data_IF_393786804309
#
_entry.id   IF_393786804309
#
_cell.length_a   1.000
_cell.length_b   1.000
_cell.length_c   1.000
_cell.angle_alpha   90.00
_cell.angle_beta   90.00
_cell.angle_gamma   90.00
#
_symmetry.space_group_name_H-M   'P 1'
#
loop_
_entity.id
_entity.type
_entity.pdbx_description
1 polymer ?
#
# COMPACT_ATOMS: atom_id res chain seq x y z
N UNK A 1 12.67 50.05 32.61
CA UNK A 1 12.22 49.15 31.20
C UNK A 1 11.09 48.83 32.38
N UNK A 2 10.00 49.36 31.86
CA UNK A 2 8.31 48.56 32.30
C UNK A 2 8.32 47.34 31.88
N UNK A 3 7.98 46.30 32.37
CA UNK A 3 7.44 44.97 31.70
C UNK A 3 5.71 45.30 31.53
N UNK A 4 5.14 44.93 30.33
CA UNK A 4 3.62 44.85 29.86
C UNK A 4 3.19 43.81 30.36
N UNK A 5 1.87 44.03 31.32
CA UNK A 5 1.26 42.96 32.04
C UNK A 5 0.10 42.64 30.81
N UNK A 6 0.05 41.35 30.84
CA UNK A 6 -0.97 40.58 29.94
C UNK A 6 -2.15 40.49 31.22
N UNK A 7 -3.15 40.64 30.77
CA UNK A 7 -4.17 41.22 29.51
C UNK A 7 -4.16 43.13 29.01
N UNK A 8 -3.70 43.16 28.36
CA UNK A 8 -4.29 44.55 27.69
C UNK A 8 -5.94 44.90 28.16
N UNK A 9 -5.99 46.14 28.64
CA UNK A 9 -7.43 46.75 29.00
C UNK A 9 -8.20 47.44 27.54
N UNK A 10 -9.37 47.34 27.03
CA UNK A 10 -10.19 47.51 26.04
C UNK A 10 -9.60 48.89 25.61
N UNK A 11 -9.60 49.80 26.27
CA UNK A 11 -9.47 50.97 26.71
C UNK A 11 -7.73 51.50 25.99
N UNK A 12 -6.86 50.81 26.27
CA UNK A 12 -5.43 50.48 25.21
C UNK A 12 -5.86 50.42 24.02
N UNK A 13 -6.34 49.41 23.52
CA UNK A 13 -6.66 49.13 22.15
C UNK A 13 -7.47 50.39 21.26
N UNK A 14 -8.08 51.23 21.54
CA UNK A 14 -8.64 52.28 21.04
C UNK A 14 -8.00 53.25 20.81
N UNK A 15 -6.91 53.90 21.65
CA UNK A 15 -6.05 54.83 21.54
C UNK A 15 -4.73 54.42 20.32
N UNK A 16 -4.41 53.65 19.70
CA UNK A 16 -3.78 53.36 18.68
C UNK A 16 -4.10 53.38 17.54
N UNK A 17 -5.69 54.11 17.30
CA UNK A 17 -6.47 53.92 15.80
C UNK A 17 -6.56 55.66 15.65
N UNK A 18 -5.72 56.85 15.42
CA UNK A 18 -5.51 57.92 14.89
C UNK A 18 -4.24 57.70 14.21
N UNK A 19 -3.80 57.68 13.55
CA UNK A 19 -2.73 58.30 12.57
C UNK A 19 -3.65 58.32 10.88
N UNK A 20 -4.05 59.21 10.37
CA UNK A 20 -4.71 59.74 9.28
C UNK A 20 -3.68 59.29 8.02
N UNK A 21 -4.37 58.21 7.49
CA UNK A 21 -4.34 57.49 6.17
C UNK A 21 -4.35 59.13 5.15
N UNK A 22 -3.15 58.53 4.82
CA UNK A 22 -2.77 59.60 2.96
C UNK A 22 -3.44 58.77 1.98
N UNK A 23 -4.78 59.63 1.38
CA UNK A 23 -5.50 59.28 0.22
C UNK A 23 -4.45 59.29 -0.66
N UNK A 24 -3.44 57.93 -1.22
CA UNK A 24 -3.03 57.60 -2.38
C UNK A 24 -2.90 56.39 -2.59
N UNK A 25 -4.38 55.90 -3.89
CA UNK A 25 -4.38 55.18 -4.50
C UNK A 25 -4.36 53.75 -4.13
N UNK A 26 -5.78 53.43 -3.11
CA UNK A 26 -6.23 52.02 -3.32
C UNK A 26 -6.22 51.27 -4.82
N UNK A 27 -5.43 50.74 -4.96
CA UNK A 27 -5.87 49.90 -6.02
C UNK A 27 -6.70 48.48 -5.44
N UNK A 28 -8.27 48.70 -6.18
CA UNK A 28 -9.66 47.80 -5.88
C UNK A 28 -8.94 46.39 -7.07
N UNK A 29 -8.42 45.76 -5.50
CA UNK A 29 -8.55 44.30 -6.53
C UNK A 29 -9.45 44.19 -6.79
N UNK A 30 -9.89 43.89 -8.48
CA UNK A 30 -10.93 43.42 -8.66
C UNK A 30 -10.77 42.01 -9.23
N UNK A 31 -11.65 41.18 -9.43
CA UNK A 31 -11.45 39.32 -9.37
C UNK A 31 -10.81 39.81 -11.18
N UNK A 32 -9.65 39.25 -11.66
CA UNK A 32 -9.48 39.30 -13.25
C UNK A 32 -10.04 38.37 -14.25
N UNK A 33 -11.37 37.65 -13.43
CA UNK A 33 -11.74 36.68 -14.65
C UNK A 33 -13.33 36.42 -13.48
N UNK A 34 -14.07 36.07 -13.94
CA UNK A 34 -15.73 35.20 -14.10
C UNK A 34 -15.10 34.31 -12.99
N UNK A 35 -15.65 34.05 -12.43
CA UNK A 35 -15.94 32.34 -11.34
C UNK A 35 -16.43 30.75 -12.94
N UNK A 36 -16.99 31.61 -13.72
CA UNK A 36 -17.32 30.64 -15.19
C UNK A 36 -16.09 30.02 -15.68
N UNK A 37 -14.97 31.26 -15.78
CA UNK A 37 -13.85 30.70 -16.47
C UNK A 37 -12.85 30.34 -15.87
N UNK A 38 -13.00 30.62 -14.43
CA UNK A 38 -12.07 29.14 -13.41
C UNK A 38 -13.04 27.89 -13.36
N UNK A 39 -13.78 27.86 -13.79
CA UNK A 39 -14.51 26.49 -13.46
C UNK A 39 -14.30 25.83 -14.97
N UNK A 40 -14.29 26.77 -15.98
CA UNK A 40 -13.90 26.35 -17.15
C UNK A 40 -12.30 25.46 -17.17
N UNK A 41 -11.51 26.34 -16.85
CA UNK A 41 -10.27 26.25 -16.48
C UNK A 41 -9.69 25.37 -15.52
N UNK A 42 -10.22 24.99 -14.45
CA UNK A 42 -10.64 23.61 -13.98
C UNK A 42 -10.85 22.37 -14.57
N UNK A 43 -12.08 22.64 -15.50
CA UNK A 43 -11.98 21.44 -16.55
C UNK A 43 -11.13 21.07 -17.81
N UNK A 44 -10.93 22.13 -18.04
CA UNK A 44 -9.53 22.22 -19.27
C UNK A 44 -8.14 21.77 -18.39
N UNK A 45 -7.94 22.03 -17.18
CA UNK A 45 -6.71 21.47 -16.55
C UNK A 45 -6.90 20.30 -15.90
N UNK A 46 -8.11 19.35 -16.22
CA UNK A 46 -7.86 18.27 -15.94
C UNK A 46 -7.05 16.91 -17.15
N UNK A 47 -6.16 17.80 -17.49
CA UNK A 47 -4.87 16.79 -17.72
C UNK A 47 -4.50 16.27 -16.61
N UNK A 48 -4.19 14.69 -16.59
CA UNK A 48 -3.86 14.00 -15.25
C UNK A 48 -2.14 14.83 -14.99
N UNK A 49 -2.12 15.00 -13.84
CA UNK A 49 -0.79 15.39 -13.05
C UNK A 49 0.52 15.51 -13.80
N UNK A 50 0.68 15.93 -14.52
CA UNK A 50 1.82 15.75 -15.74
C UNK A 50 3.35 16.19 -15.59
N UNK A 51 3.28 16.92 -14.41
CA UNK A 51 4.94 16.75 -13.21
C UNK A 51 5.34 15.47 -12.66
N UNK A 52 4.77 14.62 -12.73
CA UNK A 52 5.22 13.24 -11.83
C UNK A 52 6.07 11.97 -12.83
N UNK A 53 6.00 12.21 -13.97
CA UNK A 53 6.18 10.93 -15.14
C UNK A 53 7.16 10.73 -15.15
N UNK A 54 8.35 11.39 -15.75
CA UNK A 54 9.65 11.50 -15.48
C UNK A 54 10.41 11.10 -14.17
N UNK A 55 10.07 11.89 -13.24
CA UNK A 55 10.78 12.00 -12.35
C UNK A 55 10.40 10.47 -11.71
N UNK A 56 9.35 10.15 -11.18
CA UNK A 56 8.67 8.78 -10.79
C UNK A 56 9.69 7.89 -11.37
N UNK A 57 10.20 7.49 -12.50
CA UNK A 57 10.69 6.69 -12.76
C UNK A 57 11.99 6.49 -13.05
N UNK A 58 12.85 7.58 -12.44
CA UNK A 58 13.97 7.87 -11.67
C UNK A 58 13.76 7.22 -10.07
N UNK A 59 13.02 7.72 -9.61
CA UNK A 59 12.83 7.47 -8.03
C UNK A 59 12.38 5.77 -8.05
N UNK A 60 11.90 5.45 -8.82
CA UNK A 60 11.66 4.25 -9.37
C UNK A 60 12.73 2.92 -9.28
N UNK A 61 13.50 3.44 -10.47
CA UNK A 61 14.96 2.90 -10.15
C UNK A 61 15.98 3.10 -9.09
N UNK A 62 15.91 3.88 -8.64
CA UNK A 62 16.48 4.23 -7.10
C UNK A 62 15.83 3.05 -5.98
N UNK A 63 14.69 3.25 -5.77
CA UNK A 63 13.99 2.06 -5.18
C UNK A 63 14.77 0.94 -5.40
N UNK A 64 14.42 0.30 -7.03
CA UNK A 64 14.50 -1.08 -7.03
C UNK A 64 16.79 -0.91 -6.82
N UNK A 65 17.12 -0.12 -7.35
CA UNK A 65 18.84 -0.16 -6.99
C UNK A 65 18.95 -0.64 -5.65
N UNK A 66 18.58 -0.13 -4.72
CA UNK A 66 18.60 0.27 -3.01
C UNK A 66 18.07 -0.89 -2.81
N UNK A 67 17.11 -1.34 -3.36
CA UNK A 67 16.33 -2.69 -2.78
C UNK A 67 17.50 -4.03 -3.36
N UNK A 68 17.91 -4.33 -4.78
CA UNK A 68 18.60 -4.93 -4.88
C UNK A 68 20.18 -5.04 -3.89
N UNK A 69 20.67 -3.86 -3.31
CA UNK A 69 21.75 -3.76 -2.55
C UNK A 69 21.62 -4.14 -0.96
N UNK A 70 20.30 -4.24 -0.45
CA UNK A 70 19.97 -4.13 0.80
C UNK A 70 19.32 -5.75 1.17
N UNK A 71 18.10 -5.53 0.20
CA UNK A 71 17.48 -6.45 0.67
C UNK A 71 17.70 -8.17 0.36
N UNK A 72 18.53 -8.56 -0.78
CA UNK A 72 18.77 -9.62 -1.10
C UNK A 72 17.35 -10.19 -1.62
N UNK A 73 17.13 -8.98 -2.37
CA UNK A 73 15.56 -9.56 -3.28
C UNK A 73 16.43 -10.45 -4.49
N UNK A 74 15.21 -11.31 -5.17
CA UNK A 74 14.94 -12.09 -6.33
C UNK A 74 15.12 -10.97 -7.57
N UNK A 75 15.97 -11.11 -8.65
CA UNK A 75 15.96 -9.82 -9.78
C UNK A 75 14.71 -9.82 -10.28
N UNK A 76 14.09 -11.17 -10.29
CA UNK A 76 13.05 -11.12 -11.17
C UNK A 76 11.60 -10.38 -10.13
N UNK A 77 11.74 -10.12 -9.48
CA UNK A 77 10.77 -9.49 -8.20
C UNK A 77 11.33 -8.00 -8.45
N UNK A 78 12.44 -8.00 -8.06
CA UNK A 78 13.05 -6.06 -8.44
C UNK A 78 12.61 -6.17 -9.98
N UNK A 79 12.61 -6.75 -11.06
CA UNK A 79 11.76 -6.47 -12.31
C UNK A 79 10.41 -6.29 -12.00
N UNK A 80 9.84 -6.90 -11.70
CA UNK A 80 8.36 -6.74 -11.75
C UNK A 80 8.11 -5.28 -10.73
N UNK A 81 8.67 -4.95 -9.77
CA UNK A 81 8.52 -3.75 -8.59
C UNK A 81 8.92 -2.95 -9.61
N UNK A 82 10.27 -3.01 -10.26
CA UNK A 82 10.75 -2.00 -11.57
C UNK A 82 9.50 -1.22 -12.80
N UNK A 83 8.53 -2.65 -13.04
CA UNK A 83 7.41 -2.49 -13.59
C UNK A 83 6.26 -1.54 -13.30
N UNK A 84 5.83 -1.74 -12.19
CA UNK A 84 4.44 -1.35 -11.45
C UNK A 84 4.65 -0.23 -10.67
N UNK A 85 4.39 1.03 -11.27
CA UNK A 85 4.17 2.75 -10.75
C UNK A 85 3.79 2.67 -9.57
N UNK A 86 4.36 2.26 -8.29
CA UNK A 86 3.90 2.12 -6.63
C UNK A 86 3.19 3.63 -6.40
N UNK A 87 3.91 4.63 -6.70
CA UNK A 87 2.63 5.88 -6.57
C UNK A 87 1.36 6.31 -7.11
N UNK A 88 0.70 5.58 -8.07
CA UNK A 88 -0.33 5.19 -8.67
C UNK A 88 -1.67 4.43 -7.52
N UNK A 89 -0.65 3.82 -6.69
CA UNK A 89 -1.37 3.02 -5.60
C UNK A 89 -1.73 3.92 -3.89
N UNK A 90 -1.02 5.09 -4.11
CA UNK A 90 -0.90 5.94 -2.65
C UNK A 90 -1.90 6.83 -2.80
N UNK A 91 -2.01 7.69 -2.04
CA UNK A 91 -2.69 9.39 -2.05
C UNK A 91 -1.68 9.91 -2.85
N UNK A 92 -2.18 11.14 -3.63
CA UNK A 92 -1.65 12.13 -4.30
C UNK A 92 -0.34 12.69 -3.65
N UNK A 93 -0.75 13.34 -2.55
CA UNK A 93 0.12 13.75 -1.65
C UNK A 93 0.86 13.08 -1.37
N UNK A 94 0.66 11.77 -1.13
CA UNK A 94 2.13 11.32 -0.27
C UNK A 94 2.55 10.53 -1.69
N UNK A 95 2.38 10.79 -2.64
CA UNK A 95 3.03 10.05 -4.06
C UNK A 95 4.55 10.50 -4.40
N UNK A 96 5.53 11.48 -3.49
CA UNK A 96 7.05 11.77 -3.46
C UNK A 96 7.51 11.21 -2.33
N UNK A 97 6.84 10.40 -1.43
CA UNK A 97 7.35 9.24 -0.78
C UNK A 97 7.10 7.82 -0.75
N UNK A 98 6.14 7.84 -1.66
CA UNK A 98 5.85 6.35 -2.48
C UNK A 98 7.00 5.62 -3.34
N UNK A 99 7.77 5.92 -3.67
CA UNK A 99 9.38 5.10 -3.44
C UNK A 99 10.56 5.16 -2.75
N UNK A 100 10.13 6.02 -1.22
CA UNK A 100 11.22 5.69 0.13
C UNK A 100 10.73 4.43 0.52
N UNK A 101 11.94 3.49 1.87
CA UNK A 101 11.45 2.53 1.92
C UNK A 101 10.26 2.87 3.18
N UNK A 102 9.33 3.37 3.39
CA UNK A 102 8.50 3.31 4.13
C UNK A 102 7.30 3.29 4.15
N UNK A 103 6.17 2.48 5.06
CA UNK A 103 4.85 2.01 4.95
C UNK A 103 4.01 3.21 4.59
N UNK A 104 3.07 3.61 3.91
CA UNK A 104 2.28 5.02 3.77
C UNK A 104 0.65 4.59 4.08
N UNK A 105 0.27 5.53 4.61
CA UNK A 105 -1.48 5.13 4.76
C UNK A 105 -2.07 5.23 3.17
N UNK A 106 -3.32 3.92 3.80
CA UNK A 106 -4.18 3.91 2.48
C UNK A 106 -5.24 4.09 2.67
N UNK A 107 -5.94 3.96 4.01
CA UNK A 107 -7.24 4.92 4.35
C UNK A 107 -7.66 3.60 6.17
N UNK A 108 -8.63 3.82 6.42
CA UNK A 108 -9.39 2.88 7.29
C UNK A 108 -8.41 2.40 8.20
N UNK A 109 -7.36 3.00 8.78
CA UNK A 109 -5.99 2.18 9.58
C UNK A 109 -4.96 1.13 8.77
N UNK A 110 -5.15 1.23 7.53
CA UNK A 110 -4.47 0.16 6.95
C UNK A 110 -3.03 0.87 5.90
N UNK A 111 -2.41 0.03 5.51
CA UNK A 111 -0.88 0.96 4.90
C UNK A 111 -0.55 -0.03 4.17
N UNK A 112 -0.08 0.48 3.12
CA UNK A 112 0.89 0.23 1.86
C UNK A 112 2.36 -0.29 2.23
N UNK A 113 2.73 -1.70 2.57
CA UNK A 113 3.62 -2.22 3.23
C UNK A 113 5.11 -1.74 2.52
N UNK A 114 6.28 -1.32 2.58
CA UNK A 114 6.73 -0.80 2.64
C UNK A 114 8.14 -1.54 1.83
N UNK A 115 8.74 -1.32 0.52
CA UNK A 115 9.30 -1.68 -0.67
C UNK A 115 9.83 -2.83 -0.05
N UNK A 116 10.78 -3.01 0.58
CA UNK A 116 11.76 -3.59 1.02
C UNK A 116 10.73 -5.14 1.72
N UNK A 117 10.20 -5.28 2.30
CA UNK A 117 9.11 -5.89 2.76
C UNK A 117 8.74 -6.94 1.68
N UNK A 118 7.87 -5.90 0.94
CA UNK A 118 7.33 -6.34 -0.76
C UNK A 118 8.35 -7.55 -0.83
N UNK A 119 9.38 -6.61 -1.29
CA UNK A 119 10.20 -7.83 -2.35
C UNK A 119 11.04 -8.73 -1.19
N UNK A 120 10.93 -8.72 -0.22
CA UNK A 120 11.77 -9.87 0.69
C UNK A 120 10.15 -10.71 0.41
N UNK A 121 8.66 -10.71 0.95
CA UNK A 121 8.38 -11.68 0.91
C UNK A 121 8.20 -12.39 -0.29
N UNK A 122 7.58 -11.30 -1.34
CA UNK A 122 7.67 -12.19 -2.77
C UNK A 122 8.76 -13.15 -3.28
N UNK A 123 9.71 -12.69 -2.80
CA UNK A 123 11.18 -13.67 -3.21
C UNK A 123 11.08 -14.80 -2.78
N UNK A 124 10.77 -14.89 -0.92
CA UNK A 124 10.84 -16.16 -0.24
C UNK A 124 9.44 -16.77 -1.02
N UNK A 125 8.64 -16.55 -1.46
CA UNK A 125 7.36 -16.66 -1.89
C UNK A 125 7.97 -17.77 -3.20
N UNK A 126 8.81 -17.50 -4.46
CA UNK A 126 9.34 -17.45 -5.33
C UNK A 126 11.11 -18.39 -4.86
N UNK A 127 11.20 -18.21 -3.96
CA UNK A 127 12.28 -19.51 -3.40
C UNK A 127 11.62 -20.90 -3.01
N UNK A 128 10.39 -21.29 -4.00
CA UNK A 128 9.99 -22.48 -3.28
C UNK A 128 10.69 -23.96 -3.58
N UNK A 129 11.13 -24.56 -3.01
CA UNK A 129 11.45 -26.22 -3.83
C UNK A 129 11.00 -26.19 -5.03
N UNK A 130 12.48 -26.70 -6.24
CA UNK A 130 12.39 -26.85 -7.29
C UNK A 130 12.07 -25.57 -8.23
N UNK A 131 12.15 -24.26 -8.06
CA UNK A 131 12.10 -23.08 -8.59
C UNK A 131 11.09 -22.99 -9.91
N UNK A 132 10.03 -23.98 -9.91
CA UNK A 132 9.04 -23.84 -10.96
C UNK A 132 8.06 -22.38 -10.71
N UNK A 133 7.49 -22.02 -11.90
CA UNK A 133 6.94 -20.75 -12.03
C UNK A 133 5.24 -20.44 -10.79
N UNK A 134 4.79 -20.03 -10.46
CA UNK A 134 4.17 -19.66 -9.70
C UNK A 134 2.79 -19.59 -10.55
N UNK A 135 2.03 -21.00 -10.53
CA UNK A 135 0.56 -20.95 -11.36
C UNK A 135 -0.55 -20.28 -10.77
N UNK A 136 -0.34 -20.52 -9.62
CA UNK A 136 -1.45 -19.85 -8.72
C UNK A 136 -0.98 -19.46 -7.46
N UNK A 137 -1.36 -17.95 -6.84
CA UNK A 137 -1.23 -17.25 -6.03
C UNK A 137 -2.05 -16.80 -5.58
N UNK A 138 -2.65 -17.12 -4.47
CA UNK A 138 -3.54 -16.14 -2.88
C UNK A 138 -2.72 -15.37 -2.10
N UNK A 139 -3.14 -14.01 -1.91
CA UNK A 139 -3.19 -12.78 -1.47
C UNK A 139 -4.26 -13.07 -0.62
N UNK A 140 -4.05 -12.45 0.58
CA UNK A 140 -4.61 -11.95 1.52
C UNK A 140 -4.06 -10.87 2.44
N UNK A 141 -5.32 -10.07 2.11
CA UNK A 141 -5.05 -8.32 2.45
C UNK A 141 -4.77 -7.77 0.93
N UNK A 142 -5.45 -7.52 0.13
CA UNK A 142 -5.20 -6.49 -1.16
C UNK A 142 -4.73 -5.05 -0.89
N UNK A 143 -5.27 -4.62 0.30
CA UNK A 143 -4.99 -3.07 0.47
C UNK A 143 -5.69 -2.14 -0.60
N UNK A 144 -4.14 -1.48 -1.19
CA UNK A 144 -4.42 -0.74 -2.35
C UNK A 144 -4.48 -1.08 -3.93
N UNK A 145 -3.96 -2.41 -3.75
CA UNK A 145 -4.08 -3.52 -5.21
C UNK A 145 -1.87 -3.63 -5.15
N UNK A 146 -1.02 -2.91 -4.63
CA UNK A 146 -0.14 -2.72 -5.37
C UNK A 146 0.78 -4.40 -5.45
N UNK A 147 0.55 -4.99 -4.36
CA UNK A 147 1.29 -6.25 -4.23
C UNK A 147 0.37 -7.14 -5.24
N UNK A 148 -0.85 -7.08 -5.27
CA UNK A 148 -1.41 -7.80 -6.25
C UNK A 148 -0.60 -7.29 -7.31
N UNK A 149 -0.81 -6.30 -7.65
CA UNK A 149 0.10 -5.84 -9.43
C UNK A 149 1.35 -6.68 -9.43
N UNK A 150 2.08 -6.32 -8.43
CA UNK A 150 3.80 -6.91 -8.42
C UNK A 150 3.36 -8.71 -8.92
N UNK A 151 2.53 -8.97 -8.01
CA UNK A 151 2.40 -10.31 -8.53
C UNK A 151 1.64 -11.14 -9.21
N UNK A 152 0.91 -10.18 -10.40
CA UNK A 152 0.66 -10.87 -12.09
C UNK A 152 1.66 -10.40 -12.87
N UNK A 153 2.83 -10.30 -12.68
CA UNK A 153 3.60 -10.33 -13.27
C UNK A 153 4.65 -11.81 -12.80
N UNK A 154 4.64 -11.99 -11.97
CA UNK A 154 5.56 -13.41 -11.35
C UNK A 154 4.63 -14.81 -11.47
N UNK A 155 3.38 -14.61 -11.34
CA UNK A 155 2.12 -15.67 -11.17
C UNK A 155 1.30 -15.89 -12.43
N UNK A 156 0.92 -17.32 -12.69
CA UNK A 156 -0.17 -17.23 -14.09
C UNK A 156 -1.27 -16.78 -13.68
N UNK A 157 -2.01 -17.31 -12.52
CA UNK A 157 -2.89 -16.95 -12.02
C UNK A 157 -2.90 -15.94 -10.20
N UNK A 158 -3.44 -14.89 -10.28
CA UNK A 158 -3.77 -14.64 -8.88
C UNK A 158 -4.70 -14.40 -8.16
N UNK A 159 -5.36 -14.73 -7.36
CA UNK A 159 -6.59 -14.30 -6.74
C UNK A 159 -6.10 -13.48 -4.89
N UNK A 160 -6.77 -12.39 -5.33
CA UNK A 160 -6.52 -11.47 -3.94
C UNK A 160 -7.79 -10.69 -3.30
N UNK A 161 -7.67 -11.02 -1.98
CA UNK A 161 -8.93 -11.31 -1.10
C UNK A 161 -8.99 -10.12 0.03
N UNK A 162 -9.81 -9.13 0.14
CA UNK A 162 -9.68 -8.17 0.56
C UNK A 162 -11.02 -7.84 1.55
N UNK A 163 -10.84 -8.24 2.71
CA UNK A 163 -11.90 -7.68 4.06
C UNK A 163 -12.77 -6.24 4.03
N UNK A 164 -11.97 -5.39 3.34
CA UNK A 164 -12.67 -3.99 4.08
C UNK A 164 -13.28 -3.62 2.50
N UNK A 165 -14.39 -3.28 2.11
CA UNK A 165 -15.27 -3.34 1.24
C UNK A 165 -14.49 -1.66 0.28
N UNK A 166 -14.46 -0.79 0.71
CA UNK A 166 -13.85 0.84 0.68
C UNK A 166 -12.44 0.31 -0.01
N UNK A 167 -11.64 -0.62 0.45
CA UNK A 167 -10.03 -1.03 -0.03
C UNK A 167 -10.42 -2.00 -1.39
N UNK A 168 -11.34 -3.13 -1.17
CA UNK A 168 -11.36 -3.43 -2.09
C UNK A 168 -11.84 -3.04 -3.91
N UNK A 169 -12.83 -1.76 -3.85
CA UNK A 169 -13.05 -1.13 -4.36
C UNK A 169 -11.53 -0.03 -4.99
N UNK A 170 -11.60 0.53 -3.91
CA UNK A 170 -10.03 1.12 -4.26
C UNK A 170 -9.07 0.57 -5.17
N UNK A 171 -8.88 -0.68 -4.80
CA UNK A 171 -7.77 -2.32 -5.18
C UNK A 171 -8.33 -1.45 -6.74
N UNK A 172 -9.86 -1.71 -7.50
CA UNK A 172 -10.06 -1.93 -8.15
C UNK A 172 -10.08 -1.04 -9.38
N UNK A 173 -10.13 0.21 -8.49
CA UNK A 173 -9.77 1.55 -9.20
C UNK A 173 -8.66 1.95 -9.62
N UNK A 174 -7.70 1.29 -8.69
CA UNK A 174 -6.31 1.50 -9.43
C UNK A 174 -5.72 0.48 -9.71
N UNK A 175 -6.17 -0.78 -10.02
CA UNK A 175 -5.94 -1.21 -11.09
C UNK A 175 -6.58 -1.14 -12.42
N UNK A 176 -7.71 -0.88 -12.69
CA UNK A 176 -8.40 -0.07 -13.34
C UNK A 176 -7.31 0.45 -14.97
N UNK A 177 -6.77 0.83 -14.98
CA UNK A 177 -5.80 1.53 -15.70
C UNK A 177 -5.08 0.30 -16.36
N UNK A 178 -4.06 -0.75 -15.82
CA UNK A 178 -3.33 -1.71 -15.84
C UNK A 178 -4.52 -3.35 -16.72
N UNK A 179 -5.28 -3.09 -15.65
CA UNK A 179 -6.42 -4.55 -16.11
C UNK A 179 -5.96 -5.61 -16.06
N UNK A 180 -5.11 -6.06 -15.67
CA UNK A 180 -4.26 -7.62 -15.22
C UNK A 180 -4.88 -8.93 -15.71
N UNK A 181 -5.25 -9.48 -16.77
CA UNK A 181 -6.19 -10.34 -17.02
C UNK A 181 -6.02 -11.86 -16.30
N UNK A 182 -5.17 -12.01 -15.81
CA UNK A 182 -4.95 -12.92 -14.58
C UNK A 182 -4.76 -12.54 -13.15
N UNK A 183 -5.98 -11.23 -12.76
CA UNK A 183 -5.60 -11.21 -11.43
C UNK A 183 -7.56 -11.23 -11.24
N UNK A 184 -7.67 -12.04 -10.02
CA UNK A 184 -9.08 -11.85 -9.95
C UNK A 184 -9.56 -11.17 -8.20
N UNK A 185 -9.62 -10.27 -8.09
CA UNK A 185 -10.24 -9.40 -6.83
C UNK A 185 -11.52 -10.52 -6.12
N UNK A 186 -11.35 -10.35 -4.58
CA UNK A 186 -12.19 -11.35 -4.51
C UNK A 186 -12.47 -10.87 -3.08
N UNK A 187 -14.05 -10.19 -2.27
CA UNK A 187 -14.53 -9.21 -1.60
C UNK A 187 -14.88 -10.67 -0.50
N UNK A 188 -14.07 -10.54 0.61
CA UNK A 188 -13.75 -11.86 1.13
C UNK A 188 -12.92 -11.76 3.08
N UNK A 189 -13.76 -12.54 3.83
CA UNK A 189 -12.66 -12.84 4.94
C UNK A 189 -11.72 -13.90 4.55
N UNK A 190 -10.21 -13.08 4.54
CA UNK A 190 -8.99 -13.93 4.26
C UNK A 190 -8.90 -14.56 5.40
N UNK A 191 -9.35 -14.90 6.48
CA UNK A 191 -8.88 -15.92 7.61
C UNK A 191 -9.21 -17.53 6.27
N UNK A 192 -10.47 -17.08 5.88
CA UNK A 192 -11.26 -18.24 5.02
C UNK A 192 -10.29 -18.79 3.84
N UNK A 193 -8.95 -18.06 3.72
CA UNK A 193 -8.50 -18.17 1.94
C UNK A 193 -9.77 -17.78 0.89
N UNK A 194 -9.76 -18.69 -0.26
CA UNK A 194 -10.23 -18.53 -0.92
C UNK A 194 -10.11 -20.32 -1.81
N UNK A 195 -11.09 -21.04 -1.39
CA UNK A 195 -11.09 -22.25 -1.76
C UNK A 195 -11.58 -23.02 -3.04
N UNK A 196 -12.63 -21.87 -3.98
CA UNK A 196 -13.25 -22.05 -5.39
C UNK A 196 -11.80 -22.00 -5.88
N UNK A 197 -10.57 -21.85 -6.09
CA UNK A 197 -9.63 -21.92 -6.69
C UNK A 197 -8.48 -22.67 -6.14
N UNK A 198 -8.29 -22.98 -5.34
CA UNK A 198 -7.24 -23.61 -4.59
C UNK A 198 -6.84 -25.09 -5.78
N UNK A 199 -6.00 -25.97 -5.53
CA UNK A 199 -5.04 -25.35 -4.62
C UNK A 199 -3.53 -24.49 -4.61
N UNK A 200 -3.29 -23.82 -4.17
CA UNK A 200 -2.02 -22.46 -4.57
C UNK A 200 -0.86 -22.98 -4.63
N UNK A 201 -0.22 -22.52 -5.21
CA UNK A 201 1.73 -22.81 -5.31
C UNK A 201 2.08 -21.79 -4.20
N UNK A 202 1.44 -20.83 -4.29
CA UNK A 202 2.02 -19.27 -3.27
C UNK A 202 0.70 -19.24 -2.39
N UNK A 203 0.64 -18.98 -1.03
CA UNK A 203 0.30 -18.01 -0.15
C UNK A 203 0.71 -16.97 0.13
N UNK A 204 0.43 -15.43 0.31
CA UNK A 204 1.27 -14.35 0.82
C UNK A 204 0.16 -13.75 1.44
N UNK A 205 0.50 -13.58 2.53
CA UNK A 205 -0.36 -12.80 3.99
C UNK A 205 0.17 -11.51 4.00
N UNK A 206 -0.68 -9.96 3.59
CA UNK A 206 -0.55 -8.80 4.07
C UNK A 206 -1.07 -8.63 5.35
N UNK A 207 -1.22 -9.50 5.99
CA UNK A 207 -1.95 -9.14 7.60
C UNK A 207 -1.84 -10.03 8.53
N UNK A 208 -0.77 -9.99 10.12
CA UNK A 208 -0.31 -10.76 10.48
C UNK A 208 -1.22 -11.80 12.15
N UNK A 209 -1.46 -12.82 12.27
CA UNK A 209 -2.21 -13.46 13.19
C UNK A 209 -1.04 -13.68 14.52
N UNK A 210 -2.09 -14.27 15.30
CA UNK A 210 -1.71 -15.15 16.66
C UNK A 210 -1.12 -16.41 15.85
N UNK A 211 -1.70 -17.40 14.72
CA UNK A 211 -1.78 -18.38 14.35
C UNK A 211 -1.75 -18.49 13.05
N UNK A 212 -1.53 -18.90 11.88
CA UNK A 212 -1.28 -19.02 10.80
C UNK A 212 -3.13 -20.01 10.42
N UNK A 213 -4.28 -19.38 10.02
CA UNK A 213 -5.20 -20.00 9.67
C UNK A 213 -5.64 -21.31 8.83
N UNK A 214 -5.61 -22.71 9.50
CA UNK A 214 -5.81 -23.82 9.25
C UNK A 214 -6.66 -23.77 7.45
N UNK A 215 -7.29 -23.15 6.88
CA UNK A 215 -7.84 -22.83 5.37
C UNK A 215 -6.36 -22.71 4.64
N UNK A 216 -5.69 -21.97 4.95
CA UNK A 216 -4.61 -21.54 4.05
C UNK A 216 -3.65 -23.04 3.78
N UNK A 217 -3.43 -23.66 5.11
CA UNK A 217 -2.80 -24.67 5.12
C UNK A 217 -3.21 -25.82 4.46
N UNK A 218 -4.82 -26.31 4.18
CA UNK A 218 -5.28 -26.82 3.48
C UNK A 218 -5.64 -26.42 2.23
N UNK A 219 -5.72 -25.46 1.68
CA UNK A 219 -5.49 -24.74 0.67
C UNK A 219 -4.08 -24.48 -0.26
N UNK A 220 -3.13 -24.91 0.65
CA UNK A 220 -1.85 -24.87 -0.09
C UNK A 220 -1.59 -25.89 -0.84
N UNK A 221 -0.79 -25.97 -2.10
CA UNK A 221 -0.52 -26.89 -3.09
C UNK A 221 0.65 -28.31 -2.35
N UNK A 222 0.55 -29.23 -2.60
CA UNK A 222 1.91 -30.13 -2.20
C UNK A 222 3.61 -29.43 -3.30
N UNK A 223 4.53 -29.05 -2.54
CA UNK A 223 5.50 -28.70 -2.89
C UNK A 223 4.89 -26.90 -3.12
N UNK A 224 3.74 -26.70 -2.31
CA UNK A 224 3.50 -24.89 -2.42
C UNK A 224 3.92 -24.11 -1.15
N UNK A 225 4.25 -23.55 -0.80
CA UNK A 225 4.82 -22.52 -0.11
C UNK A 225 4.01 -21.14 0.63
N UNK A 226 3.76 -21.32 1.73
CA UNK A 226 2.92 -19.95 2.55
C UNK A 226 4.50 -18.96 2.85
N UNK A 227 3.79 -17.91 2.98
CA UNK A 227 4.55 -16.55 3.40
C UNK A 227 3.72 -15.64 4.53
N UNK A 228 3.48 -15.63 5.20
CA UNK A 228 3.06 -14.86 6.33
C UNK A 228 3.57 -14.17 7.74
N UNK A 229 3.26 -13.04 8.13
CA UNK A 229 3.89 -12.53 9.46
C UNK A 229 2.58 -13.15 10.40
N UNK A 230 3.78 -13.56 11.49
CA UNK A 230 3.32 -14.26 12.88
C UNK A 230 3.19 -14.01 13.79
N UNK A 231 2.46 -13.55 14.55
CA UNK A 231 2.89 -13.04 16.13
C UNK A 231 3.77 -14.00 16.91
N UNK A 232 4.62 -13.32 17.17
CA UNK A 232 6.11 -13.98 18.10
C UNK A 232 6.31 -13.15 19.82
N UNK A 233 5.16 -13.82 20.46
CA UNK A 233 4.96 -13.20 21.90
C UNK A 233 6.73 -13.28 22.42
N UNK A 234 7.44 -13.87 21.82
CA UNK A 234 9.01 -14.26 22.94
C UNK A 234 9.51 -13.08 22.83
N UNK A 235 9.49 -12.26 21.26
CA UNK A 235 10.40 -11.39 21.61
C UNK A 235 9.64 -9.81 21.11
N UNK A 236 7.99 -10.17 21.45
CA UNK A 236 6.93 -8.83 21.66
C UNK A 236 6.51 -7.69 19.77
N UNK A 237 6.18 -9.29 19.28
CA UNK A 237 5.79 -8.08 17.51
C UNK A 237 5.67 -9.22 16.66
N UNK A 238 5.80 -9.30 15.64
CA UNK A 238 5.96 -10.29 14.50
C UNK A 238 7.05 -10.98 13.68
N UNK A 239 6.81 -11.91 13.61
CA UNK A 239 7.99 -12.63 12.98
C UNK A 239 7.65 -13.20 11.34
N UNK A 240 8.28 -13.20 10.36
CA UNK A 240 7.96 -13.50 9.34
C UNK A 240 8.14 -14.88 9.24
N UNK A 241 7.57 -15.90 8.38
CA UNK A 241 7.23 -17.01 8.29
C UNK A 241 6.81 -17.43 7.15
N UNK A 242 7.78 -19.13 6.93
CA UNK A 242 7.60 -19.08 5.26
C UNK A 242 7.51 -20.66 6.30
N UNK A 243 6.30 -20.95 5.51
CA UNK A 243 5.79 -22.83 5.34
C UNK A 243 5.42 -23.39 4.37
N UNK A 244 6.43 -24.41 3.74
CA UNK A 244 6.79 -25.16 2.87
C UNK A 244 5.68 -26.37 3.16
N UNK A 245 4.89 -27.06 2.05
CA UNK A 245 3.84 -28.29 2.48
C UNK A 245 4.81 -29.29 1.56
N UNK A 246 5.55 -30.18 2.46
CA UNK A 246 6.52 -31.48 0.94
C UNK A 246 5.57 -32.53 0.56
N UNK A 247 6.13 -33.21 -0.37
CA UNK A 247 5.79 -34.11 -0.90
C UNK A 247 4.78 -35.19 -0.84
N UNK A 248 5.30 -35.15 0.65
CA UNK A 248 4.38 -36.18 1.71
C UNK A 248 3.34 -35.49 2.56
N UNK A 249 3.00 -34.12 2.19
CA UNK A 249 1.93 -33.51 2.79
C UNK A 249 2.09 -32.74 4.35
N UNK A 250 3.53 -33.39 4.32
CA UNK A 250 3.86 -32.59 5.86
C UNK A 250 4.01 -31.38 5.90
N UNK A 251 3.88 -30.36 6.80
CA UNK A 251 4.74 -28.90 6.65
C UNK A 251 5.67 -28.71 7.28
N UNK A 252 6.36 -28.11 6.94
CA UNK A 252 7.82 -27.32 7.25
C UNK A 252 7.87 -26.25 7.52
N UNK A 253 7.98 -25.22 9.05
CA UNK A 253 7.78 -23.94 8.89
C UNK A 253 9.42 -23.24 9.42
N UNK A 254 9.65 -22.80 8.33
CA UNK A 254 10.45 -21.63 8.85
C UNK A 254 10.46 -20.31 9.49
N UNK A 255 11.39 -19.74 10.77
CA UNK A 255 11.11 -18.22 10.98
C UNK A 255 12.39 -17.71 10.08
N UNK A 256 11.65 -16.39 9.90
CA UNK A 256 13.06 -14.79 8.77
C UNK A 256 12.97 -13.85 10.16
N UNK A 257 12.79 -12.80 9.37
CA UNK A 257 13.11 -11.33 10.17
C UNK A 257 11.67 -10.84 11.32
N UNK A 258 12.41 -10.29 12.12
CA UNK A 258 10.97 -9.44 12.75
C UNK A 258 10.40 -8.58 11.47
N UNK A 259 8.87 -8.00 11.42
CA UNK A 259 8.23 -7.10 10.57
C UNK A 259 7.51 -6.71 11.43
N UNK A 260 6.13 -5.94 10.91
CA UNK A 260 5.20 -5.33 11.52
C UNK A 260 3.92 -5.07 10.26
N UNK A 261 2.95 -6.26 10.85
CA UNK A 261 2.13 -6.15 9.88
C UNK A 261 0.50 -5.60 10.86
N UNK A 262 -0.29 -4.75 10.29
CA UNK A 262 -2.06 -4.81 10.76
C UNK A 262 -2.29 -6.05 11.28
N UNK A 263 -3.16 -6.39 12.06
CA UNK A 263 -3.79 -7.29 12.37
C UNK A 263 -4.26 -8.22 11.75
N UNK A 264 -4.30 -9.67 10.92
CA UNK A 264 -5.43 -10.06 11.08
C UNK A 264 -6.50 -10.81 11.30
N UNK A 265 -7.57 -9.73 10.75
CA UNK A 265 -9.18 -9.62 11.37
C UNK A 265 -9.98 -10.85 10.60
N UNK A 266 -10.79 -11.70 11.32
CA UNK A 266 -12.08 -12.40 10.64
C UNK A 266 -13.48 -11.22 9.72
N UNK A 267 -14.03 -11.75 9.22
CA UNK A 267 -15.18 -11.65 8.75
C UNK A 267 -15.09 -10.31 8.00
N UNK A 268 -16.08 -9.80 6.96
CA UNK A 268 -16.17 -8.68 6.05
C UNK A 268 -16.57 -7.52 6.62
N UNK A 269 -15.97 -5.92 6.41
CA UNK A 269 -16.70 -5.41 6.83
C UNK A 269 -17.03 -3.88 5.92
N UNK A 270 -18.49 -3.94 5.61
CA UNK A 270 -18.63 -2.56 4.61
C UNK A 270 -18.17 -1.25 4.99
N UNK A 271 -18.25 -0.99 6.44
CA UNK A 271 -18.03 0.30 7.42
C UNK A 271 -16.40 0.95 6.71
N UNK A 272 -17.14 1.77 5.60
CA UNK A 272 -16.14 2.87 4.82
C UNK A 272 -16.11 4.55 4.85
N UNK A 273 -17.19 4.69 6.22
CA UNK A 273 -17.47 5.95 6.41
C UNK A 273 -17.46 6.73 8.08
N UNK A 274 -16.32 7.09 8.06
CA UNK A 274 -16.11 7.76 9.45
C UNK A 274 -15.52 8.92 8.99
#
# INVERSE_FOLDING_TARGET
ARAKRFPLRLEDAVASRRRPLSTAGQEVLRPQRPLSDAARDARQSSSPAGGMGLDSDIFRRRMVERLRQEAGADEVVLQAMAAVARHQFVDPALAGQAYEDTSLPIGLGQTISKPSVVARMVSLLRARAGGAELQRVLEIGTGCGYQAAVLTLLARQVYSVERLKALYERARENLSLQRPANLRLVYGDGRLGHGPNAPYDGIIAAAGGEALPPAWLDQLAIGGRLVAPLADPARGGQVLVVVDKLADGSLVQTRHEMVRFVPLESGISDYGHC
#
